data_IF_906776737332
#
_entry.id   IF_906776737332
#
_cell.length_a   1.000
_cell.length_b   1.000
_cell.length_c   1.000
_cell.angle_alpha   90.00
_cell.angle_beta   90.00
_cell.angle_gamma   90.00
#
_symmetry.space_group_name_H-M   'P 1'
#
loop_
_entity.id
_entity.type
_entity.pdbx_description
1 polymer ?
#
# COMPACT_ATOMS: atom_id res chain seq x y z
N UNK A 1 55.11 -12.26 -14.32
CA UNK A 1 54.26 -12.13 -13.35
C UNK A 1 53.61 -10.83 -13.52
N UNK A 2 53.78 -9.44 -13.86
CA UNK A 2 52.78 -8.17 -14.32
C UNK A 2 51.73 -8.61 -15.32
N UNK A 3 51.33 -9.39 -15.97
CA UNK A 3 50.82 -9.71 -16.77
C UNK A 3 49.16 -10.16 -16.02
N UNK A 4 49.77 -11.71 -15.17
CA UNK A 4 48.95 -12.41 -14.80
C UNK A 4 48.23 -11.32 -13.83
N UNK A 5 48.14 -10.36 -12.63
CA UNK A 5 48.19 -9.57 -11.94
C UNK A 5 46.94 -8.52 -12.61
N UNK A 6 47.53 -7.93 -13.49
CA UNK A 6 46.20 -7.74 -14.38
C UNK A 6 45.20 -8.15 -14.56
N UNK A 7 45.63 -9.31 -14.97
CA UNK A 7 44.21 -10.66 -15.59
C UNK A 7 42.90 -10.29 -13.98
N UNK A 8 43.68 -10.70 -13.19
CA UNK A 8 43.38 -11.19 -12.02
C UNK A 8 42.02 -9.81 -10.69
N UNK A 9 43.17 -8.84 -11.19
CA UNK A 9 42.61 -7.71 -10.69
C UNK A 9 40.72 -7.55 -11.46
N UNK A 10 41.08 -7.36 -12.94
CA UNK A 10 40.02 -7.47 -14.02
C UNK A 10 39.23 -8.42 -13.55
N UNK A 11 39.30 -9.53 -13.37
CA UNK A 11 37.75 -10.45 -12.96
C UNK A 11 37.87 -10.29 -11.54
N UNK A 12 38.62 -9.66 -10.71
CA UNK A 12 37.88 -9.03 -9.23
C UNK A 12 36.94 -7.42 -9.53
N UNK A 13 37.32 -6.48 -10.32
CA UNK A 13 36.80 -5.74 -11.03
C UNK A 13 34.97 -6.09 -11.47
N UNK A 14 35.37 -6.92 -12.08
CA UNK A 14 33.88 -7.60 -13.13
C UNK A 14 33.17 -8.23 -12.07
N UNK A 15 33.37 -8.73 -10.87
CA UNK A 15 32.80 -9.94 -10.07
C UNK A 15 32.31 -8.31 -8.78
N UNK A 16 32.87 -7.47 -8.88
CA UNK A 16 32.27 -6.22 -7.96
C UNK A 16 31.29 -5.91 -8.85
N UNK A 17 31.53 -5.48 -9.62
CA UNK A 17 30.23 -5.07 -11.13
C UNK A 17 29.28 -5.51 -11.03
N UNK A 18 29.32 -6.74 -11.69
CA UNK A 18 28.24 -8.12 -11.31
C UNK A 18 27.41 -7.80 -10.22
N UNK A 19 27.82 -7.15 -8.75
CA UNK A 19 26.97 -7.45 -7.75
C UNK A 19 26.67 -5.93 -7.40
N UNK A 20 27.77 -5.04 -8.27
CA UNK A 20 27.29 -3.52 -7.44
C UNK A 20 26.03 -3.05 -8.33
N UNK A 21 26.33 -3.71 -9.83
CA UNK A 21 25.47 -2.82 -10.70
C UNK A 21 23.67 -3.40 -10.10
N UNK A 22 23.35 -4.18 -10.06
CA UNK A 22 22.12 -4.75 -9.45
C UNK A 22 21.71 -3.91 -7.95
N UNK A 23 22.25 -3.52 -7.57
CA UNK A 23 22.02 -2.86 -6.42
C UNK A 23 22.26 -1.36 -6.45
N UNK A 24 23.19 -0.94 -7.02
CA UNK A 24 22.72 1.12 -7.48
C UNK A 24 21.19 0.95 -8.33
N UNK A 25 20.97 0.26 -8.94
CA UNK A 25 19.63 0.27 -10.03
C UNK A 25 18.66 0.22 -8.86
N UNK A 26 19.08 -0.90 -7.61
CA UNK A 26 17.30 -0.92 -6.49
C UNK A 26 17.62 0.34 -6.45
N UNK A 27 18.54 0.80 -5.65
CA UNK A 27 18.97 2.36 -5.25
C UNK A 27 18.47 3.57 -5.50
N UNK A 28 18.43 3.40 -7.08
CA UNK A 28 17.69 4.52 -7.43
C UNK A 28 16.21 4.55 -8.27
N UNK A 29 15.98 3.13 -8.08
CA UNK A 29 13.73 2.80 -8.31
C UNK A 29 13.67 2.71 -6.92
N UNK A 30 14.35 2.26 -5.17
CA UNK A 30 13.98 3.07 -4.68
C UNK A 30 14.14 4.51 -4.22
N UNK A 31 14.75 5.40 -4.79
CA UNK A 31 14.76 6.93 -4.39
C UNK A 31 13.79 7.93 -5.20
N UNK A 32 13.45 7.07 -6.61
CA UNK A 32 12.13 7.94 -7.45
C UNK A 32 10.89 7.01 -6.98
N UNK A 33 10.70 6.04 -6.24
CA UNK A 33 9.74 5.81 -5.33
C UNK A 33 9.73 7.01 -4.13
N UNK A 34 10.67 6.78 -3.40
CA UNK A 34 9.96 7.70 -2.62
C UNK A 34 9.89 9.01 -2.97
N UNK A 35 10.40 9.51 -3.93
CA UNK A 35 10.15 11.14 -5.08
C UNK A 35 8.53 11.28 -5.31
N UNK A 36 8.27 9.91 -5.42
CA UNK A 36 6.86 9.97 -6.06
C UNK A 36 5.86 9.56 -4.32
N UNK A 37 5.93 9.25 -3.43
CA UNK A 37 5.17 8.87 -1.98
C UNK A 37 5.86 10.35 -1.65
N UNK A 38 7.04 11.43 -1.29
CA UNK A 38 7.10 12.62 -1.24
C UNK A 38 6.05 13.92 -1.70
N UNK A 39 6.14 13.47 -2.74
CA UNK A 39 5.30 14.37 -3.53
C UNK A 39 4.08 14.19 -3.60
N UNK A 40 3.67 13.35 -3.13
CA UNK A 40 2.33 12.67 -2.93
C UNK A 40 2.12 13.23 -1.59
N UNK A 41 2.58 13.12 -0.67
CA UNK A 41 2.30 13.51 0.99
C UNK A 41 2.57 14.97 1.15
N UNK A 42 3.48 16.03 0.56
CA UNK A 42 3.74 16.96 0.05
C UNK A 42 2.76 18.39 0.14
N UNK A 43 2.33 17.66 -1.16
CA UNK A 43 0.98 18.47 -1.85
C UNK A 43 -0.35 19.24 -1.10
N UNK A 44 0.02 18.40 0.35
CA UNK A 44 -1.19 18.73 1.20
C UNK A 44 -0.60 20.18 2.37
N UNK A 45 0.69 19.99 2.90
CA UNK A 45 1.34 20.49 3.75
C UNK A 45 1.60 22.19 3.62
N UNK A 46 1.66 22.70 2.43
CA UNK A 46 2.41 23.89 2.19
C UNK A 46 1.15 24.85 1.27
N UNK A 47 0.37 24.81 1.52
CA UNK A 47 -0.52 26.76 0.94
C UNK A 47 0.20 27.61 1.22
N UNK A 48 1.27 27.77 1.89
CA UNK A 48 1.88 29.05 2.16
C UNK A 48 4.17 29.45 1.91
N UNK A 49 4.35 27.78 1.32
CA UNK A 49 5.87 28.35 0.87
C UNK A 49 6.08 27.96 -0.38
N UNK A 50 6.93 28.90 -1.29
CA UNK A 50 7.36 27.90 -2.17
C UNK A 50 6.70 27.45 -3.49
N UNK A 51 5.86 28.90 -4.68
CA UNK A 51 5.18 28.58 -5.67
C UNK A 51 6.05 27.73 -6.81
N UNK A 52 7.45 27.69 -6.68
CA UNK A 52 7.78 26.92 -7.98
C UNK A 52 8.47 25.70 -7.85
N UNK A 53 8.50 25.21 -6.65
CA UNK A 53 8.43 23.57 -6.46
C UNK A 53 7.50 22.44 -6.60
N UNK A 54 6.32 23.41 -5.98
CA UNK A 54 5.13 22.95 -5.47
C UNK A 54 4.67 22.64 -7.07
N UNK A 55 4.38 23.87 -7.98
CA UNK A 55 4.07 23.54 -9.58
C UNK A 55 4.98 22.51 -10.11
N UNK A 56 6.18 22.27 -9.54
CA UNK A 56 6.98 21.40 -10.61
C UNK A 56 6.44 19.67 -9.76
N UNK A 57 6.61 19.46 -8.68
CA UNK A 57 5.86 18.43 -7.76
C UNK A 57 4.51 18.25 -8.08
N UNK A 58 3.57 18.95 -8.04
CA UNK A 58 2.26 18.62 -8.64
C UNK A 58 2.14 18.32 -10.07
N UNK A 59 3.13 19.04 -10.85
CA UNK A 59 2.78 18.71 -12.65
C UNK A 59 3.22 17.21 -12.60
N UNK A 60 4.34 16.62 -11.99
CA UNK A 60 4.92 15.72 -11.66
C UNK A 60 3.75 14.33 -11.59
N UNK A 61 3.20 14.92 -10.51
CA UNK A 61 2.05 13.77 -10.06
C UNK A 61 0.90 13.73 -11.23
N UNK A 62 0.70 14.98 -11.77
CA UNK A 62 -0.31 15.03 -12.78
C UNK A 62 -0.17 14.10 -14.22
N UNK A 63 1.26 14.91 -14.27
CA UNK A 63 1.85 14.08 -15.37
C UNK A 63 1.76 12.64 -15.48
N UNK A 64 2.46 12.18 -14.14
CA UNK A 64 2.76 10.73 -14.17
C UNK A 64 1.80 9.48 -14.00
N UNK A 65 0.18 10.70 -13.55
CA UNK A 65 -0.85 9.77 -13.30
C UNK A 65 -1.18 9.22 -11.98
N UNK A 66 -0.19 9.62 -10.70
CA UNK A 66 -0.39 9.20 -9.27
C UNK A 66 -1.92 9.44 -8.78
N UNK A 67 -2.49 8.51 -8.21
CA UNK A 67 -3.82 8.73 -7.75
C UNK A 67 -4.30 7.81 -6.37
N UNK A 68 -2.88 7.32 -5.88
CA UNK A 68 -2.66 7.04 -4.39
C UNK A 68 -1.22 7.04 -4.15
N UNK A 69 -1.07 5.76 -2.79
CA UNK A 69 -0.53 5.17 -2.22
C UNK A 69 -0.53 3.82 -1.34
N UNK A 70 -0.53 2.77 -2.08
CA UNK A 70 -0.59 1.19 -1.02
C UNK A 70 0.69 1.04 -0.33
N UNK A 71 -0.03 0.65 1.28
CA UNK A 71 1.28 0.06 1.92
C UNK A 71 0.81 -1.22 2.69
N UNK A 72 1.40 -2.09 2.67
CA UNK A 72 1.75 -3.51 2.92
C UNK A 72 2.65 -4.25 3.91
N UNK A 73 2.83 -3.53 5.51
CA UNK A 73 3.83 -3.62 6.33
C UNK A 73 4.66 -4.91 6.34
N UNK A 74 3.26 -5.97 6.41
CA UNK A 74 3.92 -7.54 6.40
C UNK A 74 4.97 -7.84 5.47
N UNK A 75 4.78 -7.52 4.36
CA UNK A 75 5.78 -7.45 3.17
C UNK A 75 6.66 -6.60 3.00
N UNK A 76 6.53 -5.32 3.83
CA UNK A 76 7.50 -4.26 3.28
C UNK A 76 7.54 -3.33 2.03
N UNK A 77 6.08 -3.24 1.53
CA UNK A 77 5.19 -2.52 0.57
C UNK A 77 5.10 -1.47 0.87
N UNK A 78 5.27 -0.56 0.08
CA UNK A 78 5.42 0.87 -0.13
C UNK A 78 5.51 1.81 -1.47
N UNK A 79 4.03 1.62 -2.21
CA UNK A 79 4.55 2.65 -3.68
C UNK A 79 3.35 2.68 -3.84
N UNK A 80 3.45 4.28 -5.03
CA UNK A 80 2.55 4.84 -5.39
C UNK A 80 1.69 4.01 -6.34
N UNK A 81 0.40 4.36 -6.21
CA UNK A 81 -0.50 3.74 -7.23
C UNK A 81 -1.12 4.58 -8.44
N UNK A 82 -0.89 4.18 -9.40
CA UNK A 82 -1.11 4.96 -10.98
C UNK A 82 -2.29 4.50 -11.50
N UNK A 83 -3.24 5.55 -12.16
CA UNK A 83 -4.17 5.23 -12.87
C UNK A 83 -3.99 4.47 -14.30
N UNK A 84 -4.10 3.35 -14.61
CA UNK A 84 -3.78 2.36 -15.14
C UNK A 84 -3.08 1.56 -15.38
N UNK A 85 -3.16 0.02 -15.54
CA UNK A 85 -1.96 -1.02 -15.43
C UNK A 85 -1.96 -1.66 -16.59
N UNK A 86 -1.37 -0.45 -17.58
CA UNK A 86 -0.88 -0.48 -18.69
C UNK A 86 1.15 -0.71 -18.54
N UNK A 87 1.59 -0.88 -19.19
CA UNK A 87 3.09 -1.39 -18.83
C UNK A 87 3.91 -0.11 -18.53
N UNK A 88 3.41 1.34 -19.10
CA UNK A 88 4.32 2.10 -18.35
C UNK A 88 4.02 2.59 -16.88
N UNK A 89 2.52 2.14 -16.47
CA UNK A 89 2.26 2.39 -15.15
C UNK A 89 3.02 1.35 -14.31
N UNK A 90 2.83 0.44 -14.33
CA UNK A 90 3.42 -1.21 -13.70
C UNK A 90 4.88 -0.90 -14.00
N UNK A 91 5.69 -0.67 -14.71
CA UNK A 91 7.34 0.35 -14.79
C UNK A 91 7.45 0.97 -13.77
N UNK A 92 6.60 1.66 -13.27
CA UNK A 92 6.44 3.06 -12.37
C UNK A 92 6.16 2.66 -11.05
N UNK A 93 5.56 2.27 -10.96
CA UNK A 93 4.34 1.73 -9.01
C UNK A 93 3.13 0.46 -9.64
N UNK A 94 2.31 0.49 -9.00
CA UNK A 94 1.15 -0.53 -8.70
C UNK A 94 0.18 0.62 -9.82
N UNK A 95 -0.22 -0.20 -10.89
CA UNK A 95 -1.52 0.29 -11.57
C UNK A 95 -2.85 0.21 -11.08
N UNK A 96 -3.96 0.76 -11.12
CA UNK A 96 -5.32 1.13 -10.47
C UNK A 96 -6.43 0.32 -12.54
N UNK A 97 -6.64 -0.78 -11.82
CA UNK A 97 -7.73 -0.87 -13.20
C UNK A 97 -8.69 -0.15 -13.40
N UNK A 98 -8.45 0.55 -14.48
CA UNK A 98 -9.34 1.98 -14.74
C UNK A 98 -11.02 1.46 -15.08
N UNK A 99 -11.37 0.21 -14.81
CA UNK A 99 -12.92 0.22 -15.29
C UNK A 99 -13.29 -0.86 -13.83
N UNK A 100 -12.68 -0.30 -12.68
CA UNK A 100 -12.85 -0.69 -11.28
C UNK A 100 -13.30 0.51 -10.54
N UNK A 101 -13.78 0.11 -8.84
CA UNK A 101 -13.95 1.13 -8.27
C UNK A 101 -12.51 1.99 -8.11
N UNK A 102 -12.88 3.62 -7.81
CA UNK A 102 -11.44 3.90 -7.81
C UNK A 102 -10.68 4.13 -5.94
N UNK A 103 -9.87 4.52 -5.70
CA UNK A 103 -9.13 3.61 -4.16
C UNK A 103 -10.31 4.88 -3.15
N UNK A 104 -10.35 3.47 -1.91
CA UNK A 104 -11.10 4.12 -1.07
C UNK A 104 -12.49 4.81 -1.30
N UNK A 105 -13.31 4.26 -2.13
CA UNK A 105 -14.76 4.74 -2.80
C UNK A 105 -15.52 2.92 -2.58
N UNK A 106 -16.71 3.24 -2.71
CA UNK A 106 -17.49 2.23 -2.56
C UNK A 106 -17.42 1.38 -4.13
N UNK A 107 -17.74 -0.15 -4.30
CA UNK A 107 -16.87 -1.21 -5.54
C UNK A 107 -15.53 -1.67 -4.66
N UNK A 108 -15.37 -2.48 -5.83
CA UNK A 108 -13.83 -3.59 -6.19
C UNK A 108 -12.84 -2.56 -6.43
N UNK A 109 -12.44 -1.51 -5.76
CA UNK A 109 -10.85 -1.22 -6.41
C UNK A 109 -10.00 -2.40 -6.50
N UNK A 110 -9.38 -2.84 -7.74
CA UNK A 110 -8.14 -3.50 -8.18
C UNK A 110 -7.33 -3.17 -8.76
N UNK A 111 -6.05 -3.57 -7.98
CA UNK A 111 -4.54 -2.84 -7.88
C UNK A 111 -3.45 -4.40 -8.40
N UNK A 112 -3.17 -3.94 -9.69
CA UNK A 112 -1.81 -4.73 -10.18
C UNK A 112 -0.70 -4.14 -9.80
N UNK A 113 0.24 -5.64 -9.84
CA UNK A 113 1.67 -4.86 -9.42
C UNK A 113 2.66 -5.94 -9.86
N UNK A 114 3.93 -5.86 -10.67
CA UNK A 114 4.86 -6.75 -11.28
C UNK A 114 4.91 -7.88 -10.25
N UNK A 115 5.28 -8.99 -10.81
CA UNK A 115 5.71 -10.27 -9.83
C UNK A 115 7.37 -10.24 -10.47
N UNK A 116 8.84 -10.26 -10.02
CA UNK A 116 9.82 -10.30 -10.51
C UNK A 116 10.52 -9.37 -10.88
N UNK A 117 10.39 -8.19 -11.00
CA UNK A 117 10.53 -7.07 -11.85
C UNK A 117 11.95 -6.96 -11.76
N UNK A 118 12.40 -6.24 -12.64
CA UNK A 118 14.52 -6.23 -12.52
C UNK A 118 14.31 -4.57 -11.96
N UNK A 119 13.43 -3.80 -12.09
CA UNK A 119 13.32 -2.55 -11.79
C UNK A 119 12.75 -2.10 -10.35
N UNK A 120 11.75 -3.02 -9.85
CA UNK A 120 11.63 -2.94 -8.27
C UNK A 120 10.41 -3.92 -8.02
N UNK A 121 10.71 -4.25 -6.44
CA UNK A 121 10.18 -4.95 -5.62
C UNK A 121 8.18 -4.95 -6.07
N UNK A 122 7.77 -4.22 -6.33
CA UNK A 122 6.03 -4.12 -5.93
C UNK A 122 5.59 -5.14 -5.84
N UNK A 123 4.93 -5.91 -6.27
CA UNK A 123 3.95 -6.96 -5.34
C UNK A 123 4.75 -8.60 -6.03
N UNK A 124 5.68 -8.67 -6.05
CA UNK A 124 6.88 -9.86 -6.14
C UNK A 124 6.83 -10.75 -5.00
N UNK A 125 6.01 -10.28 -4.05
CA UNK A 125 5.99 -11.00 -2.13
C UNK A 125 4.71 -11.19 -2.17
N UNK A 126 4.19 -10.75 -3.14
CA UNK A 126 2.48 -10.81 -2.39
C UNK A 126 1.96 -12.04 -2.15
N UNK A 127 2.90 -13.62 -2.95
CA UNK A 127 2.31 -14.64 -2.25
C UNK A 127 2.31 -14.92 -1.11
N UNK A 128 3.29 -14.40 -0.34
CA UNK A 128 3.87 -14.40 0.94
C UNK A 128 2.49 -14.12 2.04
N UNK A 129 1.82 -13.13 1.17
CA UNK A 129 0.84 -12.54 2.41
C UNK A 129 -0.49 -13.46 3.24
N UNK A 130 -0.25 -13.42 4.36
CA UNK A 130 -1.22 -14.31 5.22
C UNK A 130 -3.04 -13.33 5.37
N UNK A 131 -3.54 -14.29 5.30
CA UNK A 131 -4.93 -13.58 5.83
C UNK A 131 -4.79 -13.00 7.22
N UNK A 132 -5.69 -11.78 7.24
CA UNK A 132 -5.37 -11.22 8.60
C UNK A 132 -4.54 -10.16 8.27
N UNK A 133 -3.54 -9.94 7.55
CA UNK A 133 -2.58 -9.41 7.19
C UNK A 133 -3.19 -7.65 6.92
N UNK A 134 -2.81 -6.54 7.44
CA UNK A 134 -3.32 -5.51 6.96
C UNK A 134 -3.00 -4.58 5.85
N UNK A 135 -3.57 -3.86 5.00
CA UNK A 135 -3.09 -3.02 3.60
C UNK A 135 -3.69 -1.90 4.09
N UNK A 136 -2.56 -1.03 3.75
CA UNK A 136 -3.17 0.73 3.66
C UNK A 136 -3.14 1.30 2.19
N UNK A 137 -4.43 1.67 1.85
CA UNK A 137 -4.45 2.61 0.39
C UNK A 137 -4.71 3.94 1.21
N UNK A 138 -4.12 5.16 0.55
CA UNK A 138 -4.60 6.34 0.80
C UNK A 138 -4.85 6.84 -1.16
N UNK A 139 -5.95 7.66 -1.16
CA UNK A 139 -6.33 8.27 -1.95
C UNK A 139 -5.91 9.45 -2.25
N UNK A 140 -6.03 10.30 -3.76
CA UNK A 140 -5.99 11.70 -3.67
C UNK A 140 -6.32 12.38 -3.02
N UNK A 141 -7.34 12.21 -2.09
CA UNK A 141 -7.75 12.95 -1.17
C UNK A 141 -7.62 13.18 0.13
N UNK A 142 -6.49 11.88 -0.02
CA UNK A 142 -5.55 11.93 1.63
C UNK A 142 -6.27 10.73 2.05
N UNK A 143 -7.33 10.66 2.18
CA UNK A 143 -8.25 9.51 2.96
C UNK A 143 -7.48 8.07 3.02
N UNK A 144 -6.98 8.07 3.65
CA UNK A 144 -6.23 6.70 4.11
C UNK A 144 -6.91 5.32 4.70
N UNK A 145 -7.69 4.44 4.16
CA UNK A 145 -8.47 3.26 4.31
C UNK A 145 -7.56 2.04 4.54
N UNK A 146 -7.74 1.34 6.13
CA UNK A 146 -7.05 0.46 6.56
C UNK A 146 -8.33 -1.17 5.96
N UNK A 147 -7.32 -1.64 5.16
CA UNK A 147 -8.22 -3.27 4.66
C UNK A 147 -7.32 -4.58 5.60
N UNK A 148 -8.13 -5.25 5.49
CA UNK A 148 -7.57 -6.54 5.86
C UNK A 148 -7.69 -7.41 4.81
N UNK A 149 -6.94 -8.41 4.87
CA UNK A 149 -6.77 -9.73 3.68
C UNK A 149 -7.67 -10.90 3.91
N UNK A 150 -8.97 -11.08 3.45
CA UNK A 150 -9.77 -12.11 3.86
C UNK A 150 -9.67 -13.37 3.16
N UNK A 151 -9.05 -13.15 1.89
CA UNK A 151 -8.80 -14.14 0.62
C UNK A 151 -7.66 -14.27 -0.15
N UNK A 152 -7.10 -14.99 -0.51
CA UNK A 152 -6.16 -15.53 -1.40
C UNK A 152 -6.32 -16.66 -2.30
N UNK A 153 -6.26 -16.43 -3.84
CA UNK A 153 -6.29 -17.72 -4.57
C UNK A 153 -5.56 -17.77 -6.24
N UNK A 154 -5.17 -18.55 -6.49
CA UNK A 154 -4.72 -18.41 -7.94
C UNK A 154 -5.61 -18.63 -8.75
N UNK A 155 -5.53 -18.02 -9.99
CA UNK A 155 -6.79 -18.16 -10.96
C UNK A 155 -6.31 -17.70 -12.33
N UNK A 156 -6.94 -18.51 -13.24
CA UNK A 156 -6.71 -18.00 -14.95
C UNK A 156 -6.75 -16.21 -14.82
N UNK A 157 -5.94 -15.93 -15.99
CA UNK A 157 -5.64 -14.60 -16.12
C UNK A 157 -6.76 -13.69 -16.70
N UNK A 158 -7.77 -14.38 -16.79
CA UNK A 158 -8.90 -14.32 -17.65
C UNK A 158 -10.29 -14.35 -16.63
N UNK A 159 -9.78 -14.64 -15.80
CA UNK A 159 -11.11 -14.76 -14.36
C UNK A 159 -11.62 -14.06 -13.99
N UNK A 160 -13.30 -13.57 -13.87
CA UNK A 160 -14.13 -12.28 -13.84
C UNK A 160 -13.75 -12.48 -12.00
N UNK A 161 -13.63 -13.00 -11.63
CA UNK A 161 -13.87 -12.83 -10.01
C UNK A 161 -12.29 -12.23 -9.66
N UNK A 162 -11.37 -11.39 -10.16
CA UNK A 162 -10.49 -10.49 -10.09
C UNK A 162 -11.30 -9.41 -9.96
N UNK A 163 -12.41 -8.47 -10.79
CA UNK A 163 -12.58 -7.37 -11.28
C UNK A 163 -14.00 -7.41 -10.96
N UNK A 164 -14.52 -8.52 -10.23
CA UNK A 164 -15.78 -8.86 -9.77
C UNK A 164 -16.24 -7.84 -8.80
N UNK A 165 -17.42 -7.11 -9.17
CA UNK A 165 -17.90 -5.47 -8.83
C UNK A 165 -18.99 -5.98 -7.36
N UNK A 166 -18.32 -5.26 -6.32
CA UNK A 166 -18.74 -5.76 -4.60
C UNK A 166 -19.75 -4.31 -4.56
N UNK A 167 -21.21 -4.58 -3.67
CA UNK A 167 -22.09 -4.33 -3.32
C UNK A 167 -21.25 -2.70 -1.99
N UNK A 168 -20.56 -3.09 -1.58
CA UNK A 168 -19.51 -2.01 -0.15
C UNK A 168 -18.28 -2.12 -1.12
N UNK A 169 -17.20 -1.24 -0.12
CA UNK A 169 -16.64 -0.96 -0.81
C UNK A 169 -15.36 -2.13 -0.06
N UNK A 170 -14.32 -2.78 -1.55
CA UNK A 170 -13.31 -3.49 -1.38
C UNK A 170 -12.06 -3.42 -2.07
N UNK A 171 -11.39 -4.21 -1.52
CA UNK A 171 -9.99 -3.69 -2.32
C UNK A 171 -9.35 -5.55 -2.85
N UNK A 172 -8.72 -5.82 -4.44
CA UNK A 172 -8.33 -5.99 -4.56
C UNK A 172 -6.88 -6.04 -5.33
N UNK A 173 -6.14 -7.13 -4.49
CA UNK A 173 -4.69 -6.94 -5.25
C UNK A 173 -4.29 -8.22 -6.15
N UNK A 174 -3.08 -7.67 -7.26
CA UNK A 174 -3.31 -9.55 -8.14
C UNK A 174 -2.06 -8.91 -8.52
N UNK A 175 -0.87 -10.29 -8.87
CA UNK A 175 0.33 -10.32 -9.53
C UNK A 175 0.28 -11.51 -10.38
N UNK A 176 1.38 -11.24 -11.37
CA UNK A 176 1.67 -12.76 -12.39
C UNK A 176 1.94 -13.60 -11.16
N UNK A 177 1.28 -15.22 -11.82
CA UNK A 177 2.19 -16.18 -10.75
C UNK A 177 2.09 -16.86 -11.67
N UNK A 178 3.23 -18.13 -11.93
CA UNK A 178 3.12 -19.31 -12.62
C UNK A 178 3.81 -18.81 -13.77
N UNK A 179 5.03 -17.84 -13.75
CA UNK A 179 5.95 -17.60 -15.12
C UNK A 179 4.58 -16.79 -16.12
N UNK A 180 3.34 -16.05 -15.02
CA UNK A 180 2.59 -14.64 -16.09
C UNK A 180 1.39 -16.35 -16.50
N UNK A 181 1.35 -17.30 -16.24
CA UNK A 181 0.16 -18.47 -16.80
C UNK A 181 -0.94 -18.28 -16.11
N UNK A 182 -0.95 -17.60 -15.10
CA UNK A 182 -2.08 -17.35 -13.77
C UNK A 182 -1.69 -16.01 -13.46
N UNK A 183 -2.67 -15.55 -12.26
CA UNK A 183 -2.65 -14.53 -11.16
C UNK A 183 -3.11 -14.83 -10.09
N UNK A 184 -1.64 -14.35 -8.93
CA UNK A 184 -2.22 -14.91 -7.65
C UNK A 184 -2.82 -13.21 -7.20
N UNK A 185 -4.30 -13.76 -6.43
CA UNK A 185 -5.07 -12.74 -6.59
C UNK A 185 -5.21 -12.44 -4.65
N UNK A 186 -5.64 -11.17 -4.20
CA UNK A 186 -5.52 -11.34 -2.92
C UNK A 186 -6.93 -10.27 -2.61
N UNK A 187 -7.89 -10.75 -2.17
CA UNK A 187 -8.93 -9.66 -1.68
C UNK A 187 -9.30 -9.36 0.27
N UNK A 188 -9.43 -8.22 0.02
CA UNK A 188 -9.73 -7.28 1.14
C UNK A 188 -10.62 -6.74 0.89
N UNK A 189 -10.87 -6.73 2.62
CA UNK A 189 -12.34 -5.69 3.29
C UNK A 189 -11.73 -4.78 4.15
N UNK A 190 -12.85 -3.66 3.95
CA UNK A 190 -12.32 -2.54 4.86
C UNK A 190 -12.26 -2.80 6.22
N UNK A 191 -11.44 -2.50 7.25
CA UNK A 191 -12.25 -2.29 8.60
C UNK A 191 -12.84 -1.45 8.81
N UNK A 192 -14.19 -1.58 9.69
CA UNK A 192 -15.14 -0.67 9.82
C UNK A 192 -14.53 -0.19 11.39
N UNK A 193 -14.57 0.92 10.74
CA UNK A 193 -13.87 1.72 12.55
C UNK A 193 -15.52 1.30 13.63
N UNK A 194 -14.88 0.15 14.62
CA UNK A 194 -15.86 -0.08 15.77
C UNK A 194 -15.63 1.18 16.80
N UNK A 195 -17.15 1.77 16.74
CA UNK A 195 -17.09 3.16 17.57
C UNK A 195 -16.13 2.46 19.33
N UNK A 196 -15.56 2.46 18.96
CA UNK A 196 -14.96 1.80 20.68
C UNK A 196 -14.27 2.93 21.00
N UNK A 197 -13.93 3.90 20.56
CA UNK A 197 -13.67 5.22 20.95
C UNK A 197 -14.33 6.16 21.69
N UNK A 198 -15.83 6.00 21.99
CA UNK A 198 -16.86 6.73 22.21
C UNK A 198 -16.59 6.37 23.91
N UNK A 199 -16.35 5.54 25.01
CA UNK A 199 -16.17 5.26 25.75
C UNK A 199 -14.79 5.55 26.72
N UNK A 200 -14.23 5.82 26.43
CA UNK A 200 -12.59 6.91 26.91
C UNK A 200 -12.48 8.11 27.39
N UNK A 201 -13.93 8.78 26.77
CA UNK A 201 -13.62 10.85 27.02
C UNK A 201 -14.91 10.39 28.26
N UNK A 202 -15.57 9.90 28.31
CA UNK A 202 -16.62 9.53 29.77
C UNK A 202 -16.40 8.91 31.22
N UNK A 203 -14.85 8.78 31.16
CA UNK A 203 -14.58 8.55 32.78
C UNK A 203 -13.21 9.30 33.41
N UNK A 204 -13.17 10.61 32.42
CA UNK A 204 -12.25 11.93 32.66
C UNK A 204 -13.18 12.86 33.82
N UNK A 205 -14.20 12.94 33.82
CA UNK A 205 -15.04 14.15 34.19
C UNK A 205 -15.59 14.09 35.21
N UNK A 206 -15.87 13.33 36.25
CA UNK A 206 -16.20 13.20 38.03
C UNK A 206 -15.43 12.13 38.34
N UNK A 207 -14.57 13.33 38.92
CA UNK A 207 -13.89 13.24 40.51
C UNK A 207 -14.29 14.39 41.07
N UNK A 208 -15.06 14.78 41.38
CA UNK A 208 -14.66 16.04 42.62
C UNK A 208 -16.51 16.39 42.98
N UNK A 209 -16.56 15.82 44.76
CA UNK A 209 -17.35 15.99 45.66
C UNK A 209 -18.97 15.64 44.91
N UNK A 210 -19.03 14.45 46.64
CA UNK A 210 -19.22 14.65 48.10
C UNK A 210 -19.79 13.33 48.77
N UNK A 211 -19.12 13.18 50.06
CA UNK A 211 -19.73 12.79 51.36
C UNK A 211 -21.18 12.69 51.09
N UNK A 212 -21.87 11.65 51.92
CA UNK A 212 -22.63 11.30 52.87
C UNK A 212 -24.21 11.15 51.89
N UNK A 213 -24.83 10.02 52.36
CA UNK A 213 -25.60 9.08 52.76
C UNK A 213 -25.57 7.74 52.34
N UNK A 214 -25.48 7.30 53.44
CA UNK A 214 -26.26 5.53 53.82
C UNK A 214 -27.74 5.59 53.91
N UNK A 215 -27.97 4.31 53.65
CA UNK A 215 -28.87 3.50 54.14
C UNK A 215 -30.03 3.00 53.63
N UNK A 216 -30.31 1.47 53.44
CA UNK A 216 -31.46 1.12 53.24
C UNK A 216 -31.89 1.07 51.94
N UNK A 217 -32.00 -0.03 51.61
CA UNK A 217 -33.06 -1.44 51.12
C UNK A 217 -32.47 -2.63 50.20
N UNK A 218 -33.12 -3.50 51.16
CA UNK A 218 -32.66 -4.97 51.05
C UNK A 218 -34.16 -5.80 50.15
N UNK A 219 -33.61 -6.80 49.15
CA UNK A 219 -34.83 -7.79 48.98
C UNK A 219 -35.82 -7.86 48.43
N UNK A 220 -35.92 -8.58 47.14
CA UNK A 220 -36.68 -9.49 47.01
C UNK A 220 -36.58 -10.42 45.55
N UNK A 221 -36.55 -11.23 44.92
CA UNK A 221 -36.56 -12.39 44.83
C UNK A 221 -37.96 -12.81 43.76
N UNK A 222 -37.60 -13.84 42.85
CA UNK A 222 -38.04 -14.78 41.88
C UNK A 222 -39.76 -14.01 41.66
N UNK A 223 -39.43 -14.43 40.11
CA UNK A 223 -40.39 -15.81 38.98
C UNK A 223 -39.55 -15.41 38.11
#
# INVERSE_FOLDING_TARGET
MRKRIKKDMILILLGIAIVAVPFLLRMKEQERNNRYIEAFDEEQDHEKQNKEDHKKKASLLSKEGVIGVIEIPSLDIKYPVFEGAGSVQLNEGIGHMTNTAEPCSKGNCVLAGHNGSRRGVYFTYLSNIEAGAKVFLTNKSREKHEYTVTETKVVNPYDEWVTEPTAGESLTLFTCANHGTNRFVVKCEPVKETDDQAVSEERNGDNVKNTADAVFYHMAICF
#
